data_IF_891241194778
#
_entry.id   IF_891241194778
#
_cell.length_a   1.000
_cell.length_b   1.000
_cell.length_c   1.000
_cell.angle_alpha   90.00
_cell.angle_beta   90.00
_cell.angle_gamma   90.00
#
_symmetry.space_group_name_H-M   'P 1'
#
loop_
_entity.id
_entity.type
_entity.pdbx_description
1 polymer ?
#
# COMPACT_ATOMS: atom_id res chain seq x y z
N UNK A 1 -25.01 -66.44 11.32
CA UNK A 1 -23.76 -65.94 10.78
C UNK A 1 -23.96 -64.57 10.09
N UNK A 2 -23.50 -63.68 11.13
CA UNK A 2 -23.50 -61.93 10.26
C UNK A 2 -22.00 -61.74 10.39
N UNK A 3 -22.02 -61.27 8.59
CA UNK A 3 -20.82 -60.63 8.62
C UNK A 3 -20.57 -59.16 8.50
N UNK A 4 -19.97 -58.71 9.44
CA UNK A 4 -19.43 -57.53 9.40
C UNK A 4 -18.61 -57.04 8.53
N UNK A 5 -19.30 -55.65 8.04
CA UNK A 5 -18.30 -54.79 7.14
C UNK A 5 -17.13 -53.65 7.66
N UNK A 6 -16.31 -53.93 8.06
CA UNK A 6 -15.49 -52.53 8.59
C UNK A 6 -14.82 -51.74 7.46
N UNK A 7 -15.38 -50.34 8.06
CA UNK A 7 -15.34 -49.55 7.07
C UNK A 7 -14.03 -48.70 7.89
N UNK A 8 -12.55 -48.84 7.08
CA UNK A 8 -11.31 -48.39 6.92
C UNK A 8 -11.56 -46.83 6.96
N UNK A 9 -11.87 -46.28 8.11
CA UNK A 9 -11.77 -44.32 8.07
C UNK A 9 -9.71 -44.16 7.77
N UNK A 10 -9.41 -43.80 6.85
CA UNK A 10 -8.57 -43.31 6.49
C UNK A 10 -8.29 -41.81 7.29
N UNK A 11 -7.86 -41.81 8.56
CA UNK A 11 -7.41 -40.93 9.52
C UNK A 11 -6.03 -40.21 8.55
N UNK A 12 -6.78 -38.91 7.79
CA UNK A 12 -5.97 -37.99 7.35
C UNK A 12 -5.36 -36.82 8.59
N UNK A 13 -3.83 -36.74 9.02
CA UNK A 13 -3.58 -36.05 9.95
C UNK A 13 -4.50 -34.30 9.27
N UNK A 14 -5.12 -33.85 10.33
CA UNK A 14 -5.13 -32.71 10.08
C UNK A 14 -4.35 -31.60 10.35
N UNK A 15 -4.17 -31.24 8.79
CA UNK A 15 -3.09 -29.86 8.67
C UNK A 15 -4.01 -28.55 9.24
N UNK A 16 -3.17 -28.18 10.02
CA UNK A 16 -4.13 -26.96 10.12
C UNK A 16 -4.14 -25.68 9.40
N UNK A 17 -5.11 -26.45 9.01
CA UNK A 17 -5.94 -24.80 7.83
C UNK A 17 -6.18 -23.39 9.08
N UNK A 18 -5.63 -22.92 9.14
CA UNK A 18 -5.75 -21.34 9.36
C UNK A 18 -6.71 -20.71 8.91
N UNK A 19 -8.14 -21.14 9.08
CA UNK A 19 -9.10 -20.39 9.27
C UNK A 19 -9.31 -19.20 9.73
N UNK A 20 -9.08 -18.23 8.80
CA UNK A 20 -9.09 -16.84 9.44
C UNK A 20 -9.36 -16.04 8.06
N UNK A 21 -10.32 -16.15 7.66
CA UNK A 21 -10.92 -15.13 6.43
C UNK A 21 -12.37 -15.04 6.29
N UNK A 22 -13.39 -16.11 6.74
CA UNK A 22 -14.43 -16.49 6.08
C UNK A 22 -15.70 -15.52 7.05
N UNK A 23 -15.62 -14.14 7.06
CA UNK A 23 -16.29 -13.41 8.20
C UNK A 23 -16.06 -12.12 8.37
N UNK A 24 -14.86 -11.26 8.00
CA UNK A 24 -14.54 -10.06 8.47
C UNK A 24 -14.67 -9.22 7.49
N UNK A 25 -15.17 -8.27 8.11
CA UNK A 25 -16.39 -6.85 7.49
C UNK A 25 -15.10 -6.55 6.82
N UNK A 26 -15.76 -5.88 5.30
CA UNK A 26 -14.75 -4.86 4.65
C UNK A 26 -14.39 -3.53 5.16
N UNK A 27 -13.89 -2.90 5.63
CA UNK A 27 -13.43 -1.17 6.01
C UNK A 27 -13.91 -0.42 4.70
N UNK A 28 -14.85 0.94 4.64
CA UNK A 28 -14.81 1.01 3.51
C UNK A 28 -13.95 2.24 3.76
N UNK A 29 -12.96 2.82 3.40
CA UNK A 29 -12.44 4.06 3.59
C UNK A 29 -12.82 5.56 1.88
N UNK A 30 -13.14 5.93 2.34
CA UNK A 30 -13.41 7.29 1.13
C UNK A 30 -12.19 8.17 1.32
N UNK A 31 -11.87 8.37 -0.21
CA UNK A 31 -10.67 9.24 -0.23
C UNK A 31 -10.92 10.20 -0.94
N UNK A 32 -9.89 11.29 -0.45
CA UNK A 32 -9.84 12.60 -1.50
C UNK A 32 -8.53 12.72 -1.56
N UNK A 33 -8.70 13.52 -3.18
CA UNK A 33 -7.38 13.52 -3.93
C UNK A 33 -7.02 15.48 -3.38
N UNK A 34 -6.14 15.86 -3.04
CA UNK A 34 -5.66 17.91 -3.19
C UNK A 34 -4.63 17.81 -3.59
N UNK A 35 -4.50 18.13 -5.26
CA UNK A 35 -3.96 18.29 -6.21
C UNK A 35 -3.74 20.36 -6.26
N UNK A 36 -2.21 20.01 -5.35
CA UNK A 36 -1.30 21.07 -5.58
C UNK A 36 -0.34 21.61 -6.95
N UNK A 37 -1.00 22.28 -7.64
CA UNK A 37 -0.23 22.73 -9.05
C UNK A 37 0.33 24.04 -9.49
N UNK A 38 0.82 23.98 -10.23
CA UNK A 38 1.88 25.86 -10.34
C UNK A 38 1.41 26.11 -11.71
N UNK A 39 1.01 25.05 -12.33
CA UNK A 39 0.61 24.51 -14.17
C UNK A 39 1.87 24.87 -15.21
N UNK A 40 2.57 24.44 -14.46
CA UNK A 40 3.66 24.32 -15.23
C UNK A 40 4.38 22.97 -15.72
N UNK A 41 4.66 22.49 -17.03
CA UNK A 41 5.38 21.21 -17.70
C UNK A 41 6.39 21.55 -17.57
N UNK A 42 6.72 19.50 -17.21
CA UNK A 42 8.08 19.39 -16.93
C UNK A 42 8.98 18.53 -18.29
N UNK A 43 10.04 18.50 -18.06
CA UNK A 43 10.63 17.43 -19.23
C UNK A 43 11.27 16.64 -18.19
N UNK A 44 11.05 15.19 -18.30
CA UNK A 44 11.89 14.15 -17.96
C UNK A 44 11.50 12.87 -18.89
N UNK A 45 12.89 12.38 -18.35
CA UNK A 45 13.39 11.44 -19.54
C UNK A 45 13.39 10.28 -19.12
N UNK A 46 12.76 10.09 -17.93
CA UNK A 46 12.15 8.54 -17.29
C UNK A 46 10.80 7.90 -17.35
N UNK A 47 10.06 9.01 -18.14
CA UNK A 47 8.50 8.53 -19.12
C UNK A 47 7.43 9.07 -17.92
N UNK A 48 8.32 9.61 -16.67
CA UNK A 48 6.79 10.48 -15.39
C UNK A 48 6.25 11.35 -16.26
N UNK A 49 4.70 11.26 -15.25
CA UNK A 49 4.01 12.26 -15.57
C UNK A 49 4.53 13.84 -15.43
N UNK A 50 4.40 14.84 -16.76
CA UNK A 50 4.70 16.13 -16.86
C UNK A 50 4.09 17.40 -16.59
N UNK A 51 3.24 16.98 -16.17
CA UNK A 51 2.17 17.70 -15.79
C UNK A 51 1.84 17.94 -14.43
N UNK A 52 1.62 18.99 -13.56
CA UNK A 52 1.34 19.26 -11.99
C UNK A 52 -0.07 18.75 -11.93
N UNK A 53 -0.99 19.54 -12.81
CA UNK A 53 -2.66 19.45 -12.76
C UNK A 53 -3.03 17.82 -13.59
N UNK A 54 -2.79 17.21 -12.17
CA UNK A 54 -3.08 15.68 -13.07
C UNK A 54 -4.45 15.33 -13.37
N UNK A 55 -4.38 14.92 -14.58
CA UNK A 55 -5.66 14.21 -15.64
C UNK A 55 -6.50 13.01 -14.41
N UNK A 56 -7.91 13.66 -13.89
CA UNK A 56 -8.49 12.62 -13.09
C UNK A 56 -8.41 11.36 -13.81
N UNK A 57 -8.57 11.15 -15.01
CA UNK A 57 -8.48 9.66 -15.27
C UNK A 57 -6.85 8.94 -14.49
N UNK A 58 -5.68 9.60 -14.71
CA UNK A 58 -4.70 9.13 -13.91
C UNK A 58 -5.10 8.76 -12.38
N UNK A 59 -5.41 9.81 -11.52
CA UNK A 59 -5.90 9.72 -10.25
C UNK A 59 -6.50 8.84 -9.99
N UNK A 60 -8.02 8.34 -11.05
CA UNK A 60 -8.56 6.90 -10.75
C UNK A 60 -8.28 5.85 -11.28
N UNK A 61 -7.13 5.83 -12.08
CA UNK A 61 -6.55 4.39 -12.09
C UNK A 61 -5.57 4.61 -11.07
N UNK A 62 -4.75 4.98 -10.75
CA UNK A 62 -4.07 4.86 -9.22
C UNK A 62 -5.13 4.22 -8.06
N UNK A 63 -6.39 4.87 -7.86
CA UNK A 63 -7.20 4.63 -7.07
C UNK A 63 -7.77 3.18 -7.04
N UNK A 64 -7.84 3.05 -8.17
CA UNK A 64 -8.51 1.49 -9.01
C UNK A 64 -7.84 0.56 -8.52
N UNK A 65 -5.80 0.94 -9.07
CA UNK A 65 -5.45 -0.16 -8.44
C UNK A 65 -4.77 -0.53 -6.97
N UNK A 66 -4.87 0.43 -6.16
CA UNK A 66 -5.04 0.53 -4.69
C UNK A 66 -6.11 0.05 -4.33
N UNK A 67 -7.13 -0.31 -5.05
CA UNK A 67 -8.61 -0.68 -4.53
C UNK A 67 -8.43 -2.80 -4.64
N UNK A 68 -7.90 -2.61 -6.07
CA UNK A 68 -7.76 -4.19 -6.28
C UNK A 68 -6.53 -4.76 -5.36
N UNK A 69 -4.95 -3.86 -5.23
CA UNK A 69 -4.37 -4.44 -4.35
C UNK A 69 -5.29 -4.68 -2.46
N UNK A 70 -5.63 -4.10 -2.64
CA UNK A 70 -6.23 -3.52 -1.04
C UNK A 70 -7.68 -4.63 -0.54
N UNK A 71 -8.05 -4.90 -1.69
CA UNK A 71 -9.57 -6.02 -1.93
C UNK A 71 -8.83 -7.48 -2.42
N UNK A 72 -7.45 -7.67 -2.69
CA UNK A 72 -6.62 -9.07 -3.30
C UNK A 72 -7.38 -9.36 -4.75
N UNK A 73 -7.83 -8.10 -5.81
CA UNK A 73 -8.82 -9.20 -6.81
C UNK A 73 -7.36 -8.16 -7.75
N UNK A 74 -6.17 -7.87 -7.52
CA UNK A 74 -5.17 -7.82 -8.86
C UNK A 74 -4.55 -9.39 -9.24
N UNK A 75 -4.89 -9.50 -10.63
CA UNK A 75 -4.75 -10.68 -10.83
C UNK A 75 -3.13 -11.39 -11.27
N UNK A 76 -2.26 -10.15 -10.76
CA UNK A 76 -0.55 -10.33 -11.15
C UNK A 76 -0.52 -10.84 -9.89
N UNK A 77 -0.84 -10.86 -8.55
CA UNK A 77 -0.66 -12.02 -7.75
C UNK A 77 -0.66 -13.43 -7.75
N UNK A 78 -0.74 -14.07 -9.25
CA UNK A 78 -0.87 -15.65 -9.89
C UNK A 78 0.77 -15.48 -10.15
N UNK A 79 1.28 -14.07 -10.27
CA UNK A 79 2.62 -14.05 -10.73
C UNK A 79 4.06 -13.82 -9.28
N UNK A 80 3.23 -14.10 -8.00
CA UNK A 80 3.99 -13.86 -6.81
C UNK A 80 4.96 -15.15 -6.96
N UNK A 81 6.42 -14.94 -6.43
CA UNK A 81 6.83 -16.07 -6.24
C UNK A 81 6.60 -16.79 -5.62
N UNK A 82 6.93 -18.29 -6.30
CA UNK A 82 6.33 -19.23 -5.02
C UNK A 82 6.22 -19.63 -3.87
N UNK A 83 7.55 -19.46 -3.33
CA UNK A 83 7.82 -19.30 -1.55
C UNK A 83 7.16 -18.07 -0.80
N UNK A 84 6.42 -17.40 -1.23
CA UNK A 84 5.45 -16.21 -0.85
C UNK A 84 3.99 -16.72 -0.92
N UNK A 85 3.39 -17.76 -1.89
CA UNK A 85 2.25 -17.27 -2.36
C UNK A 85 1.55 -17.98 -1.30
N UNK A 86 1.76 -18.82 -0.43
CA UNK A 86 1.00 -19.29 0.58
C UNK A 86 1.03 -18.48 1.71
N UNK A 87 1.55 -17.20 1.59
CA UNK A 87 1.34 -16.32 3.30
C UNK A 87 -0.01 -15.04 1.50
N UNK A 88 0.12 -14.77 1.40
CA UNK A 88 -0.83 -13.71 0.47
C UNK A 88 -2.15 -13.55 1.22
N UNK A 89 -2.17 -12.28 1.95
CA UNK A 89 -3.31 -11.86 2.49
C UNK A 89 -3.93 -10.65 1.59
N UNK A 90 -5.46 -10.82 2.36
CA UNK A 90 -6.73 -9.69 1.88
C UNK A 90 -6.63 -8.63 2.87
N UNK A 91 -6.52 -7.71 2.68
CA UNK A 91 -6.38 -6.71 3.66
C UNK A 91 -7.90 -6.02 3.96
N UNK A 92 -9.17 -6.64 3.17
CA UNK A 92 -10.70 -6.02 2.86
C UNK A 92 -10.73 -5.04 3.80
N UNK A 93 -9.89 -3.77 3.04
CA UNK A 93 -9.82 -2.05 2.76
C UNK A 93 -10.53 -1.94 1.40
N UNK A 94 -11.51 -1.34 0.99
CA UNK A 94 -12.25 -0.48 0.25
C UNK A 94 -11.95 0.84 -0.09
N UNK A 95 -11.06 1.33 -0.76
CA UNK A 95 -11.37 2.87 -0.92
C UNK A 95 -11.66 3.03 -1.86
N UNK A 96 -12.55 3.92 -2.28
CA UNK A 96 -13.25 4.94 -3.20
C UNK A 96 -13.39 6.19 -2.79
N UNK A 97 -13.46 6.96 -4.09
CA UNK A 97 -13.65 8.58 -4.13
C UNK A 97 -14.70 9.26 -3.43
N UNK A 98 -14.50 10.21 -2.46
CA UNK A 98 -15.22 10.31 -1.36
C UNK A 98 -16.46 11.13 -2.48
N UNK A 99 -17.71 10.87 -2.35
CA UNK A 99 -18.82 11.38 -2.99
C UNK A 99 -19.59 13.22 -2.77
N UNK A 100 -18.36 13.30 -1.62
CA UNK A 100 -18.56 14.84 -0.97
C UNK A 100 -18.09 16.27 -1.63
N UNK A 101 -18.49 17.09 -2.55
CA UNK A 101 -18.13 18.26 -2.83
C UNK A 101 -17.61 19.68 -1.84
N UNK A 102 -16.21 19.65 -1.93
CA UNK A 102 -15.66 20.34 -1.26
C UNK A 102 -14.99 22.07 -1.74
N UNK A 103 -15.17 22.15 -3.46
CA UNK A 103 -15.22 23.37 -4.31
C UNK A 103 -16.68 23.64 -4.88
N UNK A 104 -16.98 24.42 -5.13
CA UNK A 104 -18.21 25.22 -6.18
C UNK A 104 -17.52 24.32 -7.98
N UNK A 105 -17.96 23.82 -8.20
CA UNK A 105 -18.07 22.76 -9.78
C UNK A 105 -16.83 22.34 -9.71
N UNK A 106 -16.40 21.78 -8.59
CA UNK A 106 -15.25 20.75 -8.40
C UNK A 106 -16.01 19.68 -8.57
N UNK A 107 -14.83 18.55 -9.09
CA UNK A 107 -14.54 16.77 -9.16
C UNK A 107 -15.21 16.12 -7.61
N UNK A 108 -15.86 15.83 -7.93
CA UNK A 108 -16.49 14.50 -6.59
C UNK A 108 -14.93 14.17 -5.78
N UNK A 109 -14.92 14.23 -4.82
CA UNK A 109 -13.26 13.84 -3.98
C UNK A 109 -12.22 14.43 -4.43
N UNK A 110 -12.13 15.26 -5.09
CA UNK A 110 -10.79 15.73 -5.45
C UNK A 110 -11.17 17.59 -6.15
N UNK A 111 -10.34 17.77 -5.04
CA UNK A 111 -9.46 19.32 -4.54
C UNK A 111 -8.69 19.92 -5.48
N UNK A 112 -8.45 20.74 -6.32
CA UNK A 112 -7.64 20.41 -7.35
C UNK A 112 -7.18 22.79 -6.94
N UNK A 113 -5.92 22.96 -7.06
CA UNK A 113 -5.51 24.43 -6.25
C UNK A 113 -4.33 24.61 -6.90
N UNK A 114 -4.36 25.74 -7.54
CA UNK A 114 -3.50 26.41 -8.57
C UNK A 114 -2.17 27.59 -7.40
N UNK A 115 -1.59 26.68 -7.42
CA UNK A 115 -0.54 27.39 -6.20
C UNK A 115 0.84 26.96 -7.09
N UNK A 116 1.73 27.97 -6.53
CA UNK A 116 3.40 27.50 -6.71
C UNK A 116 3.95 27.08 -5.53
N UNK A 117 3.51 26.76 -4.60
CA UNK A 117 3.93 26.83 -3.07
C UNK A 117 3.71 24.82 -3.48
N UNK A 118 3.63 24.32 -4.42
CA UNK A 118 3.55 22.89 -4.69
C UNK A 118 4.59 21.85 -3.93
N UNK A 119 5.96 22.17 -3.73
CA UNK A 119 6.97 21.66 -3.16
C UNK A 119 7.05 21.03 -1.64
N UNK A 120 6.27 21.76 -1.07
CA UNK A 120 6.38 21.15 0.48
C UNK A 120 4.87 21.63 1.08
N UNK A 121 5.14 21.25 2.32
CA UNK A 121 3.97 21.57 2.85
C UNK A 121 2.97 21.56 2.08
N UNK A 122 2.17 21.08 1.48
CA UNK A 122 0.90 21.18 0.80
C UNK A 122 -0.33 21.20 1.29
N UNK A 123 -0.28 20.73 2.34
CA UNK A 123 -1.90 20.92 3.19
C UNK A 123 -1.93 22.47 3.61
N UNK A 124 -0.38 23.08 3.87
CA UNK A 124 -0.81 24.77 3.82
C UNK A 124 -1.73 25.24 2.85
N UNK A 125 -1.90 24.96 1.62
CA UNK A 125 -2.51 25.18 0.58
C UNK A 125 -4.16 24.23 0.42
N UNK A 126 -3.84 23.38 1.24
CA UNK A 126 -5.28 22.91 1.06
C UNK A 126 -5.37 22.14 2.26
N UNK A 127 -6.48 22.32 3.58
CA UNK A 127 -6.55 21.70 4.74
C UNK A 127 -6.98 20.01 4.78
N UNK A 128 -6.45 19.79 5.49
CA UNK A 128 -6.79 18.22 5.70
C UNK A 128 -8.42 17.94 5.99
N UNK A 129 -8.89 16.95 5.26
CA UNK A 129 -10.43 17.28 5.98
C UNK A 129 -10.10 15.71 6.38
N UNK A 130 -11.38 15.81 7.93
CA UNK A 130 -11.89 14.97 9.02
C UNK A 130 -10.68 13.95 8.57
N UNK A 131 -9.45 13.61 9.02
CA UNK A 131 -8.89 12.31 8.72
C UNK A 131 -9.60 11.45 9.16
N UNK A 132 -10.44 11.11 10.22
CA UNK A 132 -11.22 10.04 11.01
C UNK A 132 -12.45 9.51 10.10
N UNK A 133 -12.42 9.76 9.05
CA UNK A 133 -13.22 9.73 8.33
C UNK A 133 -12.82 9.27 6.26
N UNK A 134 -12.04 10.51 6.28
CA UNK A 134 -11.37 9.81 4.80
C UNK A 134 -9.73 9.78 4.77
N UNK A 135 -9.46 9.43 4.17
CA UNK A 135 -7.94 9.28 3.07
C UNK A 135 -7.44 10.17 2.77
N UNK A 136 -7.17 11.12 3.12
CA UNK A 136 -6.60 12.73 2.60
C UNK A 136 -5.24 11.92 1.37
N UNK A 137 -4.95 12.38 0.79
CA UNK A 137 -3.77 12.49 -0.72
C UNK A 137 -3.84 13.86 -1.36
N UNK A 138 -2.45 13.66 -0.93
CA UNK A 138 -2.01 14.83 -1.56
C UNK A 138 -1.06 14.30 -2.84
N UNK A 139 -1.03 15.57 -3.67
CA UNK A 139 -0.38 15.38 -4.91
C UNK A 139 0.50 16.82 -5.49
N UNK A 140 1.81 16.94 -5.62
CA UNK A 140 2.23 18.21 -5.73
C UNK A 140 3.90 17.89 -6.53
N UNK A 141 4.26 18.61 -6.65
CA UNK A 141 5.97 18.48 -6.86
C UNK A 141 7.28 18.71 -6.38
N UNK A 142 6.60 17.45 -5.12
CA UNK A 142 7.47 17.18 -3.51
C UNK A 142 9.09 16.24 -4.44
N UNK A 143 8.93 15.53 -5.52
CA UNK A 143 10.21 15.03 -5.83
C UNK A 143 10.25 13.71 -5.16
N UNK A 144 9.30 13.18 -4.16
CA UNK A 144 9.65 12.07 -3.74
C UNK A 144 7.85 11.51 -3.20
N UNK A 145 7.83 10.04 -2.83
CA UNK A 145 6.25 9.83 -2.31
C UNK A 145 6.52 9.53 -0.65
N UNK A 146 6.07 9.96 0.21
CA UNK A 146 5.97 9.55 1.33
C UNK A 146 4.37 9.81 2.77
N UNK A 147 4.28 9.08 3.33
CA UNK A 147 3.84 9.22 5.08
C UNK A 147 4.43 10.14 6.06
N UNK A 148 3.87 10.72 6.84
CA UNK A 148 4.66 11.14 7.74
C UNK A 148 4.55 10.23 9.02
N UNK A 149 5.50 9.87 9.80
CA UNK A 149 5.42 8.67 10.81
C UNK A 149 3.92 9.06 11.44
N UNK A 150 3.63 7.61 11.74
CA UNK A 150 2.42 7.50 12.49
C UNK A 150 1.78 8.50 12.69
N UNK A 151 0.87 8.47 11.32
CA UNK A 151 0.41 9.63 10.59
C UNK A 151 -0.74 10.59 11.15
N UNK A 152 -1.50 9.07 12.23
CA UNK A 152 -2.91 9.89 13.22
C UNK A 152 -2.67 10.23 14.62
N UNK A 153 -1.02 10.47 14.51
CA UNK A 153 -0.45 11.71 16.06
C UNK A 153 -1.02 13.10 15.58
N UNK A 154 -0.91 13.39 14.92
CA UNK A 154 -1.43 14.86 13.96
C UNK A 154 -2.13 14.89 12.65
N UNK A 155 -3.39 15.23 13.35
CA UNK A 155 -4.90 15.07 12.30
C UNK A 155 -4.19 16.24 10.94
N UNK A 156 -3.59 17.17 11.37
CA UNK A 156 -2.98 18.13 10.12
C UNK A 156 -2.30 17.61 9.21
N UNK A 157 -1.80 16.62 9.10
CA UNK A 157 -1.12 15.71 8.71
C UNK A 157 -0.82 14.11 8.49
N UNK A 158 -1.93 14.14 9.17
CA UNK A 158 -2.64 12.57 8.61
C UNK A 158 -2.79 12.14 6.91
N UNK A 159 -1.76 11.98 6.36
CA UNK A 159 -2.15 12.22 4.82
C UNK A 159 -1.22 11.37 4.11
N UNK A 160 -1.39 10.97 2.89
CA UNK A 160 -0.29 10.16 1.82
C UNK A 160 -0.01 11.23 1.06
N UNK A 161 1.37 11.33 0.73
CA UNK A 161 1.97 12.58 -0.33
C UNK A 161 2.64 12.18 -0.89
N UNK A 162 2.36 12.34 -2.51
CA UNK A 162 2.39 11.53 -3.82
C UNK A 162 3.34 13.13 -4.63
N UNK A 163 4.52 12.39 -5.55
CA UNK A 163 4.96 12.94 -6.26
C UNK A 163 4.41 13.01 -7.93
N UNK A 164 3.95 14.32 -8.20
CA UNK A 164 2.75 14.40 -9.54
C UNK A 164 3.17 13.63 -10.72
N UNK A 165 4.80 13.40 -10.29
CA UNK A 165 5.60 13.26 -11.59
C UNK A 165 5.67 11.56 -11.83
N UNK A 166 5.21 10.77 -10.62
CA UNK A 166 4.85 9.47 -10.59
C UNK A 166 3.55 9.32 -10.41
N UNK A 167 2.55 9.55 -10.68
CA UNK A 167 1.13 8.87 -11.01
C UNK A 167 0.92 8.87 -12.30
N UNK A 168 0.24 7.86 -12.72
CA UNK A 168 0.05 6.81 -13.91
C UNK A 168 1.32 6.49 -14.06
N UNK A 169 2.02 6.03 -13.45
CA UNK A 169 3.14 5.01 -14.13
C UNK A 169 2.83 3.70 -13.44
N UNK A 170 1.60 3.14 -12.60
CA UNK A 170 1.53 1.92 -12.89
C UNK A 170 2.31 0.83 -11.44
N UNK A 171 2.94 2.45 -10.65
CA UNK A 171 4.41 1.33 -9.66
C UNK A 171 3.85 0.43 -7.99
N UNK A 172 2.38 0.92 -8.31
CA UNK A 172 1.40 0.57 -6.84
C UNK A 172 2.18 1.39 -6.04
N UNK A 173 2.73 2.49 -6.25
CA UNK A 173 3.27 3.51 -5.24
C UNK A 173 2.27 4.22 -4.17
N UNK A 174 0.90 4.89 -5.01
CA UNK A 174 -0.26 4.69 -3.62
C UNK A 174 -0.31 3.93 -3.13
N UNK A 175 -0.39 2.28 -3.48
CA UNK A 175 -0.64 1.03 -2.58
C UNK A 175 0.33 0.76 -1.48
N UNK A 176 1.84 1.38 -1.94
CA UNK A 176 3.03 1.29 -1.24
C UNK A 176 2.63 2.07 0.21
N UNK A 177 1.99 3.38 -0.16
CA UNK A 177 2.54 4.56 1.01
C UNK A 177 0.73 4.39 1.17
N UNK A 178 0.21 4.20 1.07
CA UNK A 178 -1.22 3.80 1.89
C UNK A 178 -0.91 2.82 2.84
N UNK A 179 0.13 1.50 2.53
CA UNK A 179 0.13 0.42 3.45
C UNK A 179 1.16 1.19 4.85
N UNK A 180 1.44 2.46 4.39
CA UNK A 180 2.44 3.04 5.52
C UNK A 180 1.44 4.24 6.60
N UNK A 181 0.59 4.75 5.84
CA UNK A 181 -0.29 5.03 6.39
C UNK A 181 -1.52 4.04 7.37
N UNK A 182 -1.63 3.10 6.72
CA UNK A 182 -2.12 1.52 7.37
C UNK A 182 -1.61 1.41 8.96
N UNK A 183 -0.08 1.60 8.66
CA UNK A 183 0.99 1.49 10.09
C UNK A 183 1.62 0.09 9.27
N UNK A 184 2.29 -0.29 7.86
CA UNK A 184 3.07 -0.96 7.94
C UNK A 184 4.67 -0.30 7.82
N UNK A 185 5.72 -1.12 7.80
CA UNK A 185 6.91 -0.14 7.89
C UNK A 185 7.50 -1.21 6.24
N UNK A 186 8.77 -0.63 5.88
CA UNK A 186 9.24 -1.29 4.78
C UNK A 186 9.78 -2.78 5.21
N UNK A 187 9.88 -3.69 4.45
CA UNK A 187 10.54 -4.92 4.82
C UNK A 187 11.74 -5.23 5.47
N UNK A 188 12.45 -4.39 4.94
CA UNK A 188 13.76 -4.44 5.67
C UNK A 188 14.34 -3.28 6.74
N UNK A 189 13.19 -2.77 6.71
CA UNK A 189 13.56 -1.22 7.75
C UNK A 189 13.52 -1.94 9.37
N UNK A 190 14.40 -2.21 10.04
CA UNK A 190 14.80 -2.33 11.08
C UNK A 190 14.19 -1.90 12.11
N UNK A 191 13.23 -2.02 12.90
CA UNK A 191 12.04 -0.83 14.21
C UNK A 191 11.89 0.23 13.47
N UNK A 192 10.77 0.12 12.16
CA UNK A 192 10.38 1.23 11.59
C UNK A 192 11.62 2.33 11.20
N UNK A 193 12.48 2.63 11.28
CA UNK A 193 13.76 3.20 11.04
C UNK A 193 14.08 3.63 9.34
N UNK A 194 13.29 3.00 8.56
CA UNK A 194 12.75 3.30 7.27
C UNK A 194 14.35 3.02 6.41
N UNK A 195 15.57 2.61 7.57
CA UNK A 195 16.64 2.18 6.54
C UNK A 195 16.96 0.60 6.74
N UNK A 196 17.42 0.36 5.88
CA UNK A 196 18.22 -1.67 5.89
C UNK A 196 18.93 -1.85 7.24
N UNK A 197 17.76 -2.65 8.06
CA UNK A 197 18.58 -3.28 9.33
C UNK A 197 19.22 -3.92 9.37
N UNK A 198 19.82 -4.79 8.41
CA UNK A 198 20.58 -5.55 7.88
C UNK A 198 20.00 -7.10 8.78
N UNK A 199 20.47 -8.01 8.53
CA UNK A 199 19.74 -9.35 9.27
C UNK A 199 19.84 -9.99 10.78
N UNK A 200 20.19 -8.95 11.55
CA UNK A 200 20.10 -8.67 13.09
C UNK A 200 19.29 -7.70 13.35
N UNK A 201 17.75 -7.37 12.95
CA UNK A 201 16.69 -6.32 13.14
C UNK A 201 15.55 -7.72 13.09
N UNK A 202 15.11 -7.07 14.05
CA UNK A 202 13.45 -7.67 13.80
C UNK A 202 12.43 -7.36 12.76
N UNK A 203 13.22 -7.26 11.28
CA UNK A 203 13.05 -6.71 9.87
C UNK A 203 11.36 -5.63 10.62
N UNK A 204 10.52 -5.56 10.09
CA UNK A 204 8.97 -4.61 9.88
C UNK A 204 8.15 -5.09 10.63
N UNK A 205 8.61 -5.99 12.14
CA UNK A 205 8.17 -6.30 13.13
C UNK A 205 6.79 -6.99 12.62
N UNK A 206 6.75 -7.79 11.60
CA UNK A 206 6.00 -8.58 11.15
C UNK A 206 6.23 -9.72 10.83
N UNK A 207 5.85 -11.33 11.32
CA UNK A 207 6.65 -12.44 11.43
C UNK A 207 6.41 -13.50 10.37
N UNK A 208 5.08 -12.84 9.08
CA UNK A 208 5.33 -13.51 8.16
C UNK A 208 6.02 -12.92 6.87
N UNK A 209 6.77 -12.02 7.61
CA UNK A 209 7.50 -11.15 6.29
C UNK A 209 8.94 -11.22 6.54
N UNK A 210 10.14 -12.42 5.61
CA UNK A 210 11.17 -12.11 5.99
C UNK A 210 12.29 -11.48 5.69
N UNK A 211 13.09 -11.17 6.91
CA UNK A 211 13.86 -9.72 7.00
C UNK A 211 14.79 -9.99 6.07
N UNK A 212 15.46 -8.70 5.46
CA UNK A 212 15.48 -8.22 4.45
C UNK A 212 16.70 -7.20 4.90
N UNK A 213 18.07 -7.59 4.13
CA UNK A 213 19.21 -6.51 4.63
C UNK A 213 19.15 -4.90 3.72
N UNK A 214 18.03 -4.68 2.87
CA UNK A 214 17.90 -3.71 2.22
C UNK A 214 17.30 -3.92 1.61
N UNK A 215 16.58 -2.69 0.93
CA UNK A 215 15.51 -2.80 -0.18
C UNK A 215 16.10 -3.92 -1.21
N UNK A 216 15.38 -4.48 -2.17
CA UNK A 216 15.16 -5.39 -3.67
C UNK A 216 14.77 -4.07 -4.65
N UNK A 217 15.86 -2.43 -4.54
CA UNK A 217 16.30 -1.73 -5.49
C UNK A 217 16.16 -1.84 -6.97
N UNK A 218 15.00 -1.40 -7.57
CA UNK A 218 15.18 -1.71 -9.10
C UNK A 218 13.95 -0.65 -10.08
N UNK A 219 14.78 -0.16 -11.06
CA UNK A 219 13.86 0.47 -12.02
C UNK A 219 12.19 -0.18 -12.21
N UNK A 220 11.73 0.92 -12.95
CA UNK A 220 10.52 0.58 -12.92
C UNK A 220 9.73 -0.36 -13.61
N UNK A 221 8.66 -1.23 -13.21
CA UNK A 221 8.05 -1.87 -13.91
C UNK A 221 8.99 -3.60 -13.87
N UNK A 222 9.86 -3.62 -13.49
CA UNK A 222 11.12 -4.88 -13.87
C UNK A 222 11.23 -5.64 -12.72
N UNK A 223 10.94 -7.18 -12.63
CA UNK A 223 11.25 -7.88 -11.39
C UNK A 223 12.76 -8.13 -11.35
N UNK A 224 13.27 -7.51 -10.15
CA UNK A 224 14.81 -8.07 -9.80
C UNK A 224 14.89 -9.25 -10.06
N UNK A 225 16.25 -8.93 -10.96
CA UNK A 225 16.70 -10.27 -11.07
C UNK A 225 17.28 -11.42 -10.21
N UNK A 226 17.48 -12.66 -10.04
CA UNK A 226 17.79 -13.51 -8.73
C UNK A 226 18.99 -13.12 -7.95
N UNK A 227 20.02 -12.09 -8.57
CA UNK A 227 21.41 -12.05 -8.27
C UNK A 227 20.58 -10.42 -7.22
N UNK A 228 19.55 -9.89 -6.92
CA UNK A 228 19.42 -8.58 -6.78
C UNK A 228 18.90 -9.20 -4.98
N UNK A 229 18.97 -10.24 -4.89
CA UNK A 229 18.50 -11.52 -3.31
C UNK A 229 19.24 -10.23 -2.25
N UNK A 230 18.00 -9.90 -1.25
CA UNK A 230 18.45 -9.15 -0.30
C UNK A 230 18.07 -9.93 1.15
N UNK A 231 17.40 -11.37 1.11
CA UNK A 231 17.10 -11.88 1.96
C UNK A 231 18.34 -12.12 2.90
N UNK A 232 17.65 -12.66 3.91
CA UNK A 232 18.78 -12.90 5.66
C UNK A 232 19.31 -14.21 5.31
N UNK A 233 18.53 -15.04 4.93
CA UNK A 233 18.33 -16.57 4.74
C UNK A 233 18.80 -17.01 3.47
N UNK A 234 20.35 -17.61 3.43
CA UNK A 234 20.98 -18.00 2.30
C UNK A 234 19.86 -19.36 1.90
N UNK A 235 19.46 -18.65 0.36
CA UNK A 235 19.20 -19.53 -0.63
C UNK A 235 16.87 -19.63 -0.76
N UNK A 236 17.09 -18.87 0.34
CA UNK A 236 15.31 -18.13 0.13
C UNK A 236 15.64 -16.73 -0.64
N UNK A 237 14.31 -16.78 -1.70
CA UNK A 237 14.56 -15.55 -2.47
C UNK A 237 13.58 -13.89 -1.59
N UNK A 238 14.07 -12.71 -1.96
CA UNK A 238 13.86 -11.85 -1.46
C UNK A 238 12.03 -11.50 -1.61
N UNK A 239 11.10 -11.50 -0.76
CA UNK A 239 10.12 -10.86 -1.17
C UNK A 239 9.77 -9.91 -1.31
N UNK A 240 10.43 -9.61 -2.65
CA UNK A 240 10.70 -8.04 -3.68
C UNK A 240 9.19 -8.20 -4.34
N UNK A 241 7.90 -9.14 -4.27
CA UNK A 241 6.66 -9.09 -4.93
C UNK A 241 5.97 -8.27 -3.57
N UNK A 242 6.64 -8.19 -2.50
CA UNK A 242 5.89 -7.44 -1.48
C UNK A 242 5.52 -5.84 -1.75
N UNK A 243 4.70 -5.22 -1.23
CA UNK A 243 3.96 -3.79 -1.43
C UNK A 243 4.56 -2.99 -0.94
N UNK A 244 5.44 -3.60 0.48
CA UNK A 244 6.56 -2.95 1.30
C UNK A 244 7.87 -2.55 0.73
N UNK A 245 8.39 -3.64 -0.46
CA UNK A 245 9.26 -3.43 -0.43
C UNK A 245 9.57 -2.46 -1.76
N UNK A 246 10.99 -2.00 -2.22
CA UNK A 246 10.81 -0.85 -3.49
C UNK A 246 11.12 -1.14 -4.34
N UNK A 247 11.55 -2.70 -4.80
CA UNK A 247 10.95 -3.26 -6.19
C UNK A 247 10.27 -2.47 -6.80
N UNK A 248 10.72 -2.70 -8.35
CA UNK A 248 9.64 -2.35 -9.40
C UNK A 248 8.08 -3.27 -9.54
N UNK A 249 8.35 -4.35 -8.93
CA UNK A 249 7.20 -5.48 -9.17
C UNK A 249 6.28 -6.09 -7.72
N UNK A 250 5.87 -5.02 -7.48
CA UNK A 250 5.08 -5.15 -5.90
C UNK A 250 3.66 -5.71 -6.36
N UNK A 251 3.46 -6.49 -5.83
CA UNK A 251 1.87 -7.45 -6.29
C UNK A 251 1.63 -8.54 -4.90
N UNK A 252 1.70 -7.91 -3.79
CA UNK A 252 1.04 -8.65 -2.21
C UNK A 252 1.23 -8.34 -1.18
N UNK A 253 0.11 -7.99 -0.31
CA UNK A 253 0.39 -8.12 0.92
C UNK A 253 0.47 -9.11 1.56
N UNK A 254 1.26 -9.83 2.80
CA UNK A 254 0.64 -11.01 3.87
C UNK A 254 0.30 -10.58 4.47
N UNK A 255 -0.20 -11.85 4.93
CA UNK A 255 -1.30 -11.91 5.85
C UNK A 255 -1.23 -11.41 7.10
N UNK A 256 -0.34 -11.38 8.18
CA UNK A 256 0.23 -10.78 9.00
C UNK A 256 0.48 -9.00 8.91
N UNK A 257 0.58 -8.80 7.86
CA UNK A 257 0.39 -7.16 7.19
C UNK A 257 -1.00 -6.99 7.35
N UNK A 258 -1.92 -7.69 6.40
CA UNK A 258 -3.50 -7.55 6.49
C UNK A 258 -3.69 -7.08 7.84
N UNK A 259 -3.45 -8.13 9.17
CA UNK A 259 -4.00 -8.21 10.19
C UNK A 259 -3.38 -6.38 11.04
N UNK A 260 -2.27 -6.38 10.79
CA UNK A 260 -1.59 -5.22 11.45
C UNK A 260 -2.35 -3.93 10.87
N UNK A 261 -2.59 -3.97 9.57
CA UNK A 261 -3.37 -2.42 8.97
C UNK A 261 -4.69 -2.33 9.73
N UNK A 262 -5.33 -3.72 9.27
CA UNK A 262 -6.33 -3.78 10.05
C UNK A 262 -6.73 -3.09 11.54
N UNK A 263 -5.89 -3.46 12.56
CA UNK A 263 -5.75 -2.90 14.10
C UNK A 263 -5.47 -1.73 14.03
N UNK A 264 -4.64 -1.08 13.69
CA UNK A 264 -4.05 0.15 13.04
C UNK A 264 -4.79 1.26 13.22
N UNK A 265 -5.73 0.67 11.42
CA UNK A 265 -7.38 1.22 11.59
C UNK A 265 -8.21 1.18 12.38
N UNK A 266 -8.27 0.35 13.28
CA UNK A 266 -9.41 -0.21 14.53
C UNK A 266 -9.24 0.96 15.62
N UNK A 267 -7.67 1.11 15.47
CA UNK A 267 -6.92 1.90 17.04
C UNK A 267 -6.93 2.97 16.71
N UNK A 268 -6.34 4.09 15.59
CA UNK A 268 -5.99 5.02 15.24
C UNK A 268 -7.29 5.72 14.69
N UNK A 269 -8.42 5.23 13.74
CA UNK A 269 -9.50 5.66 12.81
C UNK A 269 -10.62 5.04 13.37
N UNK A 270 -11.30 4.77 14.36
CA UNK A 270 -12.45 3.95 14.48
C UNK A 270 -13.66 4.69 13.79
N UNK A 271 -13.27 5.92 12.82
CA UNK A 271 -14.41 6.39 12.64
C UNK A 271 -15.06 6.20 11.61
N UNK A 272 -14.14 4.88 10.71
CA UNK A 272 -14.06 4.67 9.04
C UNK A 272 -14.67 3.24 9.57
N UNK A 273 -14.87 2.34 10.92
CA UNK A 273 -15.23 1.46 11.21
C UNK A 273 -16.93 1.02 10.99
N UNK A 274 -17.66 2.44 10.60
CA UNK A 274 -19.18 2.94 10.77
C UNK A 274 -19.87 2.34 9.66
#
# INVERSE_FOLDING_TARGET
>A
MKKAFILFLLLFPASVVCSQDAGQQVISVPVIFHVIYSGRTHSRTDGGNTQENIETAKLLTELKEMQEDFLLLNADTAEVIAAYKGIIGNPRIRFYLADTLLQPDGEKGIIRVLSRRNKRNLSSQSRVIDPRRYLNIYVGNIGSSFVNTNPWNDRETDAVYLGFDWIGQHYRLLTHETGHWCGLFHIYGGNGSGKGGGCKTDGDDIADTPVQKKPTDMDCIKCPPAVADQHCDAGVPSNYNNFMDYSGCRKMFTAEQCRRMRENITVHRPGLLR
#
